data_IF_976473087572
#
_entry.id   IF_976473087572
#
_cell.length_a   1.000
_cell.length_b   1.000
_cell.length_c   1.000
_cell.angle_alpha   90.00
_cell.angle_beta   90.00
_cell.angle_gamma   90.00
#
_symmetry.space_group_name_H-M   'P 1'
#
loop_
_entity.id
_entity.type
_entity.pdbx_description
1 polymer ?
#
# COMPACT_ATOMS: atom_id res chain seq x y z
N UNK A 1 -3.24 2.88 -45.92
CA UNK A 1 -4.03 1.37 -45.64
C UNK A 1 -3.96 1.55 -44.27
N UNK A 2 -5.09 2.37 -43.36
CA UNK A 2 -5.60 1.99 -41.97
C UNK A 2 -5.86 0.89 -41.75
N UNK A 3 -5.03 0.08 -41.30
CA UNK A 3 -5.33 -0.99 -39.94
C UNK A 3 -6.12 -0.96 -38.97
N UNK A 4 -7.90 -1.28 -39.38
CA UNK A 4 -8.48 -0.99 -38.53
C UNK A 4 -8.76 -1.68 -37.63
N UNK A 5 -8.16 -1.22 -36.09
CA UNK A 5 -8.21 -2.34 -34.95
C UNK A 5 -9.30 -2.84 -34.61
N UNK A 6 -9.20 -4.41 -35.08
CA UNK A 6 -10.58 -5.10 -34.73
C UNK A 6 -10.86 -4.94 -33.41
N UNK A 7 -11.97 -4.28 -32.77
CA UNK A 7 -12.27 -4.22 -31.02
C UNK A 7 -12.88 -5.47 -30.86
N UNK A 8 -12.34 -6.56 -30.13
CA UNK A 8 -12.90 -7.22 -30.00
C UNK A 8 -14.13 -7.22 -29.06
N UNK A 9 -14.94 -8.28 -29.40
CA UNK A 9 -16.41 -7.90 -28.44
C UNK A 9 -16.09 -7.91 -27.04
N UNK A 10 -16.76 -7.38 -25.83
CA UNK A 10 -16.85 -7.44 -25.02
C UNK A 10 -15.21 -6.40 -23.77
N UNK A 11 -14.60 -5.92 -24.65
CA UNK A 11 -13.13 -5.45 -24.58
C UNK A 11 -13.91 -4.62 -23.95
N UNK A 12 -13.39 -3.70 -22.85
CA UNK A 12 -13.73 -2.71 -22.16
C UNK A 12 -13.74 -1.56 -22.37
N UNK A 13 -14.22 0.28 -22.05
CA UNK A 13 -13.80 1.06 -23.45
C UNK A 13 -12.22 1.23 -22.59
N UNK A 14 -10.76 1.74 -23.46
CA UNK A 14 -9.77 1.81 -23.24
C UNK A 14 -9.47 3.15 -22.31
N UNK A 15 -10.66 3.91 -22.06
CA UNK A 15 -10.89 4.76 -21.50
C UNK A 15 -10.80 4.71 -19.70
N UNK A 16 -9.65 4.49 -19.20
CA UNK A 16 -9.53 4.19 -17.46
C UNK A 16 -9.78 4.95 -16.80
N UNK A 17 -10.28 6.84 -17.40
CA UNK A 17 -10.72 7.62 -16.25
C UNK A 17 -10.89 7.08 -14.45
N UNK A 18 -10.93 8.31 -13.85
CA UNK A 18 -10.64 7.66 -11.68
C UNK A 18 -11.91 6.76 -11.52
N UNK A 19 -13.09 6.33 -11.96
CA UNK A 19 -14.38 5.51 -11.90
C UNK A 19 -13.69 4.07 -12.71
N UNK A 20 -12.45 4.26 -13.70
CA UNK A 20 -11.78 2.47 -14.18
C UNK A 20 -10.98 2.26 -12.96
N UNK A 21 -10.06 3.17 -11.93
CA UNK A 21 -9.50 2.84 -10.81
C UNK A 21 -10.04 2.40 -9.81
N UNK A 22 -11.31 2.91 -9.12
CA UNK A 22 -11.85 2.60 -7.81
C UNK A 22 -12.76 1.54 -8.43
N UNK A 23 -12.98 1.04 -9.09
CA UNK A 23 -13.94 -0.26 -9.78
C UNK A 23 -13.31 -1.32 -9.46
N UNK A 24 -13.25 -1.71 -7.90
CA UNK A 24 -12.56 -3.08 -7.58
C UNK A 24 -13.11 -4.69 -8.27
N UNK A 25 -12.25 -5.35 -8.43
CA UNK A 25 -12.74 -6.28 -9.74
C UNK A 25 -12.58 -6.28 -11.23
N UNK A 26 -12.09 -4.92 -11.94
CA UNK A 26 -11.85 -4.78 -13.10
C UNK A 26 -10.47 -5.30 -13.41
N UNK A 27 -9.34 -5.28 -12.27
CA UNK A 27 -7.77 -5.27 -12.26
C UNK A 27 -7.40 -6.42 -11.15
N UNK A 28 -6.65 -7.16 -11.38
CA UNK A 28 -5.87 -8.59 -10.22
C UNK A 28 -5.37 -7.52 -9.25
N UNK A 29 -5.51 -7.94 -8.36
CA UNK A 29 -5.41 -7.55 -7.01
C UNK A 29 -3.95 -6.90 -6.94
N UNK A 30 -2.72 -7.47 -7.89
CA UNK A 30 -1.34 -7.36 -7.49
C UNK A 30 -1.77 -5.99 -7.92
N UNK A 31 -2.54 -5.67 -8.65
CA UNK A 31 -2.75 -4.36 -9.34
C UNK A 31 -3.04 -3.13 -8.56
N UNK A 32 -3.85 -3.11 -7.44
CA UNK A 32 -4.49 -2.36 -6.25
C UNK A 32 -3.62 -2.43 -5.21
N UNK A 33 -2.43 -3.58 -4.98
CA UNK A 33 -1.54 -3.71 -4.19
C UNK A 33 -0.35 -2.46 -4.12
N UNK A 34 0.24 -2.70 -5.59
CA UNK A 34 0.87 -1.88 -6.25
C UNK A 34 0.74 -0.24 -6.49
N UNK A 35 -0.80 -0.05 -6.56
CA UNK A 35 -0.55 1.31 -6.26
C UNK A 35 -0.83 2.05 -5.20
N UNK A 36 -1.52 0.96 -3.84
CA UNK A 36 -1.56 0.85 -2.66
C UNK A 36 0.04 1.08 -1.74
N UNK A 37 0.81 0.10 -2.33
CA UNK A 37 2.38 0.59 -1.77
C UNK A 37 2.81 1.73 -2.49
N UNK A 38 2.54 2.47 -3.91
CA UNK A 38 3.03 3.76 -4.07
C UNK A 38 2.46 4.66 -3.48
N UNK A 39 1.47 4.89 -2.71
CA UNK A 39 0.45 6.15 -2.25
C UNK A 39 0.76 5.99 -0.84
N UNK A 40 1.15 4.99 -0.20
CA UNK A 40 1.64 4.82 1.51
C UNK A 40 3.03 5.19 1.15
N UNK A 41 3.76 4.73 0.39
CA UNK A 41 5.44 5.10 0.64
C UNK A 41 6.02 6.59 0.56
N UNK A 42 4.86 7.28 -0.99
CA UNK A 42 4.48 8.82 -1.10
C UNK A 42 4.44 9.15 0.51
N UNK A 43 3.42 8.99 1.30
CA UNK A 43 2.77 9.45 2.50
C UNK A 43 3.66 9.25 3.77
N UNK A 44 4.90 8.27 3.57
CA UNK A 44 5.62 7.94 4.59
C UNK A 44 6.84 9.28 4.30
N UNK A 45 7.49 9.00 3.11
CA UNK A 45 8.38 10.22 2.86
C UNK A 45 7.99 11.30 3.29
N UNK A 46 6.53 11.65 2.97
CA UNK A 46 6.21 13.09 3.48
C UNK A 46 6.38 13.58 5.01
N UNK A 47 5.86 12.23 5.61
CA UNK A 47 5.64 12.37 7.14
C UNK A 47 7.34 12.03 7.40
N UNK A 48 7.91 11.29 7.06
CA UNK A 48 9.66 11.35 7.75
C UNK A 48 9.92 12.94 7.47
N UNK A 49 10.06 13.57 6.31
CA UNK A 49 10.08 15.00 6.14
C UNK A 49 9.50 15.82 7.68
N UNK A 50 8.54 15.52 7.42
CA UNK A 50 7.37 16.08 8.49
C UNK A 50 8.18 15.70 9.94
N UNK A 51 8.29 14.79 10.19
CA UNK A 51 9.23 13.69 11.50
C UNK A 51 10.50 14.48 11.47
N UNK A 52 11.16 14.84 11.04
CA UNK A 52 12.46 15.55 11.13
C UNK A 52 12.32 17.09 11.49
N UNK A 53 11.33 17.84 11.13
CA UNK A 53 11.07 18.78 11.59
C UNK A 53 10.19 19.03 12.98
N UNK A 54 9.71 17.70 13.54
CA UNK A 54 8.87 17.47 14.56
C UNK A 54 10.50 17.10 15.51
N UNK A 55 10.83 16.42 15.24
CA UNK A 55 11.49 15.90 16.51
C UNK A 55 12.97 16.76 16.80
N UNK A 56 13.13 17.82 15.79
CA UNK A 56 13.65 19.07 15.60
C UNK A 56 13.53 20.28 16.60
N UNK A 57 12.15 20.45 17.13
CA UNK A 57 11.81 20.98 18.03
C UNK A 57 12.16 20.66 19.58
N UNK A 58 12.46 19.65 19.68
CA UNK A 58 13.32 19.53 20.82
C UNK A 58 14.30 20.38 20.98
N UNK A 59 15.41 20.46 20.17
CA UNK A 59 16.45 21.55 20.23
C UNK A 59 16.13 22.53 20.59
N UNK A 60 14.84 23.45 20.30
CA UNK A 60 14.61 24.71 20.60
C UNK A 60 14.17 24.95 21.75
N UNK A 61 13.91 24.01 22.73
CA UNK A 61 13.74 24.02 24.08
C UNK A 61 12.78 23.00 24.57
N UNK A 62 12.19 23.08 26.28
CA UNK A 62 11.36 21.84 26.77
C UNK A 62 9.48 22.46 26.72
N UNK A 63 9.93 23.77 26.17
CA UNK A 63 8.60 24.27 26.42
C UNK A 63 7.70 24.56 25.30
N UNK A 64 8.74 23.87 24.05
CA UNK A 64 8.36 24.46 22.51
C UNK A 64 8.04 22.34 22.37
N UNK A 65 8.76 22.10 22.93
CA UNK A 65 8.43 20.52 22.91
C UNK A 65 7.29 19.75 23.48
N UNK A 66 6.88 20.16 25.15
CA UNK A 66 5.43 19.96 25.60
C UNK A 66 4.29 20.32 24.95
N UNK A 67 4.79 21.88 24.49
CA UNK A 67 3.43 22.14 23.29
C UNK A 67 2.94 21.30 22.32
N UNK A 68 3.73 21.17 21.87
CA UNK A 68 4.36 19.76 20.67
C UNK A 68 3.30 18.47 20.60
N UNK A 69 3.77 17.86 22.24
CA UNK A 69 3.30 16.77 22.96
C UNK A 69 1.50 16.88 22.98
N UNK A 70 1.46 18.33 24.05
CA UNK A 70 0.08 18.25 23.84
C UNK A 70 -0.81 18.11 22.71
N UNK A 71 -0.71 19.07 21.25
CA UNK A 71 -1.25 19.20 20.21
C UNK A 71 -1.12 17.39 19.95
N UNK A 72 -0.28 16.83 19.66
CA UNK A 72 -0.25 15.19 19.37
C UNK A 72 -1.52 14.63 20.11
N UNK A 73 -1.04 14.95 21.46
CA UNK A 73 -1.92 14.31 22.30
C UNK A 73 -3.72 14.15 21.65
N UNK A 74 -4.10 15.38 20.61
CA UNK A 74 -5.69 15.44 20.21
C UNK A 74 -6.34 14.49 19.40
N UNK A 75 -7.73 14.35 20.07
CA UNK A 75 -8.02 12.85 19.33
C UNK A 75 -7.83 13.49 17.18
N UNK A 76 -7.15 14.61 16.76
CA UNK A 76 -7.17 14.20 15.56
C UNK A 76 -6.08 13.55 14.86
N UNK A 77 -4.77 14.39 15.72
CA UNK A 77 -3.41 14.00 15.63
C UNK A 77 -3.78 12.56 16.02
N UNK A 78 -4.68 11.76 17.23
CA UNK A 78 -4.09 10.36 17.22
C UNK A 78 -4.92 9.50 16.21
N UNK A 79 -5.92 10.20 15.50
CA UNK A 79 -6.37 9.57 14.15
C UNK A 79 -5.70 9.54 13.01
N UNK A 80 -4.72 11.02 12.94
CA UNK A 80 -3.56 10.77 11.79
C UNK A 80 -2.25 9.72 12.27
N UNK A 81 -2.17 9.67 13.49
CA UNK A 81 -1.11 8.27 13.26
C UNK A 81 -1.83 7.36 13.54
N UNK A 82 -2.53 7.18 13.50
CA UNK A 82 -3.28 6.10 13.45
C UNK A 82 -3.30 4.97 11.74
N UNK A 83 -3.56 6.39 11.43
CA UNK A 83 -3.26 6.09 9.08
C UNK A 83 -2.33 5.99 8.68
N UNK A 84 -0.99 6.73 9.43
CA UNK A 84 0.34 6.35 9.43
C UNK A 84 0.56 4.98 9.82
N UNK A 85 0.37 4.83 10.88
CA UNK A 85 0.49 3.38 11.28
C UNK A 85 0.13 2.34 10.51
N UNK A 86 -1.34 2.51 9.82
CA UNK A 86 -1.97 1.50 8.83
C UNK A 86 -1.02 2.00 7.69
N UNK A 87 -0.76 2.98 7.11
CA UNK A 87 0.08 2.84 6.18
C UNK A 87 1.28 2.32 6.00
N UNK A 88 2.08 2.59 7.59
CA UNK A 88 3.33 1.90 7.60
C UNK A 88 3.27 0.23 7.56
N UNK A 89 2.65 -0.36 8.57
CA UNK A 89 2.52 -2.14 8.36
C UNK A 89 1.76 -2.13 6.78
N UNK A 90 0.71 -1.82 5.74
CA UNK A 90 0.49 -1.91 4.67
C UNK A 90 1.28 -1.83 3.96
N UNK A 91 2.38 -1.06 3.88
CA UNK A 91 3.39 -0.84 2.97
C UNK A 91 4.47 -1.75 3.31
N UNK A 92 5.01 -1.66 4.51
CA UNK A 92 6.12 -2.69 4.90
C UNK A 92 5.87 -4.14 4.45
N UNK A 93 4.37 -4.70 4.92
CA UNK A 93 4.47 -5.86 4.08
C UNK A 93 3.97 -6.47 2.79
N UNK A 94 3.62 -5.32 2.17
CA UNK A 94 3.71 -5.62 1.10
C UNK A 94 4.53 -5.06 0.14
N UNK A 95 5.86 -4.60 0.57
CA UNK A 95 7.18 -4.54 0.27
C UNK A 95 8.04 -5.73 0.88
N UNK A 96 7.77 -6.49 2.05
CA UNK A 96 7.97 -7.78 2.10
C UNK A 96 7.63 -8.81 0.76
N UNK A 97 6.55 -8.86 0.94
CA UNK A 97 5.84 -8.98 -0.90
C UNK A 97 6.80 -9.25 -2.26
N UNK A 98 6.86 -7.75 -2.18
CA UNK A 98 7.94 -6.98 -3.64
C UNK A 98 8.85 -8.09 -3.89
N UNK A 99 9.57 -7.38 -2.64
CA UNK A 99 10.49 -8.34 -2.61
C UNK A 99 11.19 -9.91 -2.96
N UNK A 100 10.19 -10.65 -2.19
CA UNK A 100 10.07 -11.56 -2.40
C UNK A 100 9.97 -12.09 -3.67
N UNK A 101 9.00 -11.64 -4.48
CA UNK A 101 8.90 -11.28 -5.85
C UNK A 101 9.84 -11.46 -6.74
N UNK A 102 10.82 -10.34 -6.30
CA UNK A 102 11.75 -9.47 -7.08
C UNK A 102 12.82 -11.00 -7.25
N UNK A 103 13.09 -11.42 -5.83
CA UNK A 103 13.72 -12.63 -5.66
C UNK A 103 13.92 -13.70 -6.14
N UNK A 104 12.48 -13.80 -6.71
CA UNK A 104 12.57 -14.89 -7.41
C UNK A 104 11.29 -16.23 -6.27
N UNK A 105 11.05 -15.88 -5.05
CA UNK A 105 10.70 -16.74 -4.06
C UNK A 105 9.36 -17.05 -4.50
N UNK A 106 8.42 -18.13 -3.88
CA UNK A 106 7.70 -18.28 -4.55
C UNK A 106 6.97 -18.34 -5.70
N UNK A 107 7.65 -17.85 -6.65
CA UNK A 107 7.19 -17.77 -8.24
C UNK A 107 7.49 -19.22 -9.33
N UNK A 108 6.55 -20.08 -9.13
CA UNK A 108 6.92 -21.04 -10.11
C UNK A 108 7.62 -20.94 -10.90
N UNK A 109 7.86 -22.00 -11.81
CA UNK A 109 8.89 -21.80 -13.27
C UNK A 109 8.20 -20.93 -14.02
N UNK A 110 8.84 -20.16 -15.14
CA UNK A 110 8.09 -19.40 -16.11
C UNK A 110 7.14 -20.71 -17.18
N UNK A 111 5.93 -20.51 -16.95
CA UNK A 111 5.53 -21.30 -18.49
C UNK A 111 6.32 -21.06 -19.60
N UNK A 112 6.22 -21.88 -20.61
CA UNK A 112 6.65 -21.94 -21.85
C UNK A 112 5.91 -20.81 -22.47
N UNK A 113 6.74 -19.77 -22.80
CA UNK A 113 5.86 -18.68 -23.87
C UNK A 113 4.63 -19.56 -25.43
N UNK A 114 3.97 -20.22 -24.70
CA UNK A 114 2.92 -20.38 -25.79
C UNK A 114 1.50 -19.91 -25.73
N UNK A 115 1.16 -19.23 -26.44
CA UNK A 115 -0.24 -18.55 -26.29
C UNK A 115 -1.17 -19.74 -26.05
N UNK A 116 -2.58 -19.68 -24.39
CA UNK A 116 -2.17 -18.42 -24.01
C UNK A 116 -1.39 -18.55 -22.83
N UNK A 117 -0.53 -17.43 -22.69
CA UNK A 117 0.24 -16.93 -21.65
C UNK A 117 0.24 -17.58 -20.35
N UNK A 118 0.34 -18.31 -19.64
CA UNK A 118 -0.11 -18.77 -18.32
C UNK A 118 1.19 -17.61 -17.25
N UNK A 119 0.29 -16.79 -16.63
CA UNK A 119 1.05 -16.29 -15.25
C UNK A 119 1.48 -17.33 -14.40
N UNK A 120 2.86 -17.03 -14.04
CA UNK A 120 3.37 -17.22 -12.57
C UNK A 120 3.12 -16.80 -11.38
N UNK A 121 2.68 -15.38 -11.35
CA UNK A 121 2.02 -14.69 -10.16
C UNK A 121 0.93 -15.42 -9.99
N UNK A 122 0.32 -16.26 -10.10
CA UNK A 122 -1.33 -16.72 -9.34
C UNK A 122 -0.61 -17.54 -8.28
N UNK A 123 0.80 -18.57 -8.28
CA UNK A 123 1.15 -19.51 -7.19
C UNK A 123 1.62 -18.09 -6.11
N UNK A 124 2.12 -16.89 -6.18
CA UNK A 124 2.32 -16.07 -5.38
C UNK A 124 0.80 -15.96 -4.40
N UNK A 125 0.03 -16.15 -4.64
CA UNK A 125 -1.04 -15.42 -4.18
C UNK A 125 -1.78 -16.03 -2.59
N UNK A 126 -1.46 -16.81 -2.29
CA UNK A 126 -1.46 -17.38 -1.19
C UNK A 126 -0.28 -16.50 -0.02
N UNK A 127 0.51 -16.37 -0.44
CA UNK A 127 1.70 -15.10 0.49
C UNK A 127 0.78 -13.97 0.58
N UNK A 128 0.38 -13.77 -0.58
CA UNK A 128 -0.41 -12.12 -0.83
C UNK A 128 -1.48 -11.88 0.44
N UNK A 129 -2.43 -13.03 0.24
CA UNK A 129 -3.42 -13.06 1.58
C UNK A 129 -2.96 -13.28 2.63
N UNK A 130 -1.56 -14.32 2.82
CA UNK A 130 -1.33 -14.62 4.44
C UNK A 130 -0.82 -13.35 4.88
N UNK A 131 0.10 -12.00 4.38
CA UNK A 131 0.40 -10.87 4.35
C UNK A 131 -0.02 -10.17 4.69
N UNK A 132 -1.49 -9.80 3.79
CA UNK A 132 -2.74 -9.02 4.08
C UNK A 132 -3.39 -8.89 4.87
N UNK A 133 -4.07 -10.92 5.32
CA UNK A 133 -4.66 -10.35 6.57
C UNK A 133 -3.67 -10.28 8.08
N UNK A 134 -2.19 -10.27 8.03
CA UNK A 134 -1.48 -10.17 9.05
C UNK A 134 -1.28 -8.87 9.52
N UNK A 135 -1.52 -7.63 7.83
CA UNK A 135 -1.39 -6.69 7.63
C UNK A 135 -2.85 -6.09 8.50
N UNK A 136 -3.96 -6.76 8.34
CA UNK A 136 -5.15 -6.23 8.83
C UNK A 136 -5.21 -6.79 10.43
N UNK A 137 -4.80 -7.49 10.89
CA UNK A 137 -4.57 -8.06 12.18
C UNK A 137 -3.91 -7.20 13.08
N UNK A 138 -2.75 -6.45 12.65
CA UNK A 138 -1.88 -5.38 13.28
C UNK A 138 -2.36 -4.32 13.19
N UNK A 139 -2.74 -3.44 12.07
CA UNK A 139 -3.51 -2.59 11.99
C UNK A 139 -4.73 -2.24 13.08
N UNK A 140 -6.16 -3.89 13.28
CA UNK A 140 -6.54 -3.75 14.40
C UNK A 140 -6.25 -3.74 15.53
N UNK A 141 -4.78 -4.83 15.95
CA UNK A 141 -4.48 -4.82 16.96
C UNK A 141 -3.51 -2.89 17.55
N UNK A 142 -3.09 -2.52 16.83
CA UNK A 142 -2.84 -1.45 16.73
C UNK A 142 -3.57 -0.44 17.12
N UNK A 143 -5.01 -0.13 16.43
CA UNK A 143 -5.53 0.39 16.84
C UNK A 143 -6.33 0.69 17.94
N UNK A 144 -6.45 -1.08 18.51
CA UNK A 144 -7.47 -1.13 19.92
C UNK A 144 -6.01 -0.96 20.81
N UNK A 145 -4.77 -0.73 21.09
CA UNK A 145 -3.65 -0.05 21.77
C UNK A 145 -3.81 1.03 21.63
N UNK A 146 -4.13 1.96 20.69
CA UNK A 146 -4.21 3.11 20.29
C UNK A 146 -5.25 4.24 20.85
N UNK A 147 -6.37 3.20 21.15
CA UNK A 147 -8.24 3.87 21.26
C UNK A 147 -8.71 3.66 22.83
N UNK A 148 -8.19 2.28 23.20
CA UNK A 148 -8.64 1.49 24.12
C UNK A 148 -8.11 1.52 25.52
N UNK A 149 -6.52 2.16 25.60
CA UNK A 149 -5.52 2.17 26.40
C UNK A 149 -6.18 3.30 27.25
#
# INVERSE_FOLDING_TARGET
MATESRKLPGAPPGRLGLKGWVYAGRYPVERYLYLLHRITGLGLIFYLLLHIVETGQRLVGPMRWEWLMALFATPVFKALEYVLFSAFVLHGLNGVRLLMTELGFFLGRPAQPIYPYASSIKRHRPLTWGLMLLAGLLVVLGGSSMFFQ
#
